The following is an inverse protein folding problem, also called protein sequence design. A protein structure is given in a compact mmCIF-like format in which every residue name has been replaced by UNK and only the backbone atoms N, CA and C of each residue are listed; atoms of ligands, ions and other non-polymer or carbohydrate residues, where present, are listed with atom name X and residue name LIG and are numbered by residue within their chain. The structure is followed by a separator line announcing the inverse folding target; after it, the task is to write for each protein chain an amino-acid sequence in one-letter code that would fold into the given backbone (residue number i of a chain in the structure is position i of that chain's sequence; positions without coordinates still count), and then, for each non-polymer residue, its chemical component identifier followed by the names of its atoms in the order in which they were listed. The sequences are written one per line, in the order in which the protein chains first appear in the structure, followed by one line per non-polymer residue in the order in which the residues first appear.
data_IF_050909540731
#
_entry.id   IF_050909540731
#
_cell.length_a   1.000
_cell.length_b   1.000
_cell.length_c   1.000
_cell.angle_alpha   90.00
_cell.angle_beta   90.00
_cell.angle_gamma   90.00
#
_symmetry.space_group_name_H-M   'P 1'
#
loop_
_entity.id
_entity.type
_entity.pdbx_description
1 polymer ?
#
# COMPACT_ATOMS: atom_id res chain seq x y z
N UNK A 1 -3.63 10.58 6.58
CA UNK A 1 -3.86 10.71 4.96
C UNK A 1 -3.35 9.67 4.34
N UNK A 2 -1.87 8.99 4.05
CA UNK A 2 -1.43 7.93 3.40
C UNK A 2 -2.71 6.62 3.59
N UNK A 3 -2.32 6.59 5.00
CA UNK A 3 -3.32 5.08 5.48
C UNK A 3 -4.48 5.53 4.72
N UNK A 4 -5.26 6.25 5.01
CA UNK A 4 -7.08 6.28 4.45
C UNK A 4 -7.02 5.97 3.30
N UNK A 5 -6.11 6.32 2.42
CA UNK A 5 -6.32 5.95 0.85
C UNK A 5 -6.45 4.57 0.77
N UNK A 6 -5.33 3.86 1.63
CA UNK A 6 -4.97 2.67 1.50
C UNK A 6 -6.30 1.49 2.20
N UNK A 7 -6.34 2.28 3.33
CA UNK A 7 -7.38 1.29 4.07
C UNK A 7 -8.64 1.40 3.78
N UNK A 8 -9.01 2.96 3.08
CA UNK A 8 -10.20 3.57 3.27
C UNK A 8 -11.39 3.46 4.69
N UNK A 9 -10.08 3.66 5.53
CA UNK A 9 -10.96 4.01 7.34
C UNK A 9 -9.98 5.85 7.76
N UNK A 10 -10.58 6.36 8.13
CA UNK A 10 -11.06 7.85 9.06
C UNK A 10 -9.99 7.46 10.13
N UNK A 11 -9.11 8.66 10.54
CA UNK A 11 -8.01 8.29 11.76
C UNK A 11 -9.14 8.38 13.00
N UNK A 12 -10.25 9.29 12.58
CA UNK A 12 -11.41 9.27 13.57
C UNK A 12 -13.08 8.22 13.33
N UNK A 13 -12.54 7.23 12.58
CA UNK A 13 -13.74 6.26 12.68
C UNK A 13 -13.75 5.63 13.84
N UNK A 14 -15.04 5.42 14.04
CA UNK A 14 -15.67 4.81 15.62
C UNK A 14 -14.81 3.25 15.85
N UNK A 15 -14.43 3.28 14.95
CA UNK A 15 -13.53 2.14 15.25
C UNK A 15 -12.41 2.13 15.80
N UNK A 16 -11.75 2.77 15.48
CA UNK A 16 -10.84 3.13 16.12
C UNK A 16 -10.69 4.57 17.56
N UNK A 17 -11.86 4.74 18.38
CA UNK A 17 -12.49 5.37 19.16
C UNK A 17 -12.05 4.32 20.50
N UNK A 18 -11.57 4.78 21.32
CA UNK A 18 -11.06 4.11 22.80
C UNK A 18 -10.64 3.18 22.47
N UNK A 19 -9.57 2.50 21.50
CA UNK A 19 -8.48 1.25 21.45
C UNK A 19 -7.44 1.37 20.85
N UNK A 20 -7.19 1.44 19.43
CA UNK A 20 -6.51 1.26 18.85
C UNK A 20 -6.64 2.69 17.82
N UNK A 21 -5.37 3.19 17.53
CA UNK A 21 -5.16 4.29 16.27
C UNK A 21 -4.98 3.59 14.56
N UNK A 22 -5.62 4.03 14.15
CA UNK A 22 -5.40 3.76 12.59
C UNK A 22 -3.96 3.67 12.59
N UNK A 23 -2.92 4.44 13.16
CA UNK A 23 -1.34 4.00 12.57
C UNK A 23 -1.17 2.65 12.86
N UNK A 24 -1.47 2.32 14.91
CA UNK A 24 -1.16 1.15 15.37
C UNK A 24 -2.00 -0.25 14.67
N UNK A 25 -2.69 -0.08 14.19
CA UNK A 25 -3.61 -0.58 13.15
C UNK A 25 -2.88 -1.20 12.46
N UNK A 26 -2.66 -0.36 11.42
CA UNK A 26 -1.57 -0.75 10.07
C UNK A 26 -0.17 -1.44 10.71
N UNK A 27 0.31 -0.62 11.94
CA UNK A 27 1.46 -1.24 11.84
C UNK A 27 1.71 -2.20 12.64
N UNK A 28 0.59 -3.06 13.48
CA UNK A 28 0.88 -4.48 13.49
C UNK A 28 0.31 -5.50 12.88
N UNK A 29 -0.30 -4.58 11.61
CA UNK A 29 -0.43 -5.64 10.66
C UNK A 29 0.57 -5.98 9.36
N UNK A 30 1.65 -4.85 9.97
CA UNK A 30 2.81 -4.74 8.63
C UNK A 30 4.27 -6.15 9.18
N UNK A 31 4.46 -6.38 8.25
CA UNK A 31 4.59 -6.57 6.85
C UNK A 31 3.28 -7.87 6.44
N UNK A 32 3.31 -8.70 7.51
CA UNK A 32 2.54 -10.32 6.80
C UNK A 32 0.94 -10.09 6.41
N UNK A 33 0.48 -9.17 7.25
CA UNK A 33 -0.87 -9.24 7.46
C UNK A 33 -1.29 -8.19 7.15
N UNK A 34 -1.37 -7.37 6.10
CA UNK A 34 -1.59 -6.17 5.62
C UNK A 34 -2.41 -6.26 4.83
N UNK A 35 -2.65 -7.01 3.90
CA UNK A 35 -3.92 -7.69 3.16
C UNK A 35 -5.37 -7.74 4.61
N UNK A 36 -5.52 -7.70 5.76
CA UNK A 36 -6.51 -7.47 6.40
C UNK A 36 -6.29 -6.15 7.11
N UNK A 37 -6.11 -5.11 6.40
CA UNK A 37 -6.21 -4.05 6.50
C UNK A 37 -6.02 -3.08 5.52
N UNK A 38 -5.72 -3.13 4.23
CA UNK A 38 -5.80 -2.77 2.93
C UNK A 38 -7.59 -2.90 2.52
N UNK A 39 -7.74 -1.80 1.96
CA UNK A 39 -9.09 -1.94 1.02
C UNK A 39 -9.20 -3.25 0.56
N UNK A 40 -10.20 -3.90 0.78
CA UNK A 40 -10.47 -4.99 -0.33
C UNK A 40 -11.09 -4.33 -1.82
N UNK A 41 -11.65 -3.12 -2.07
CA UNK A 41 -11.87 -2.68 -3.30
C UNK A 41 -10.44 -2.26 -4.04
N UNK A 42 -9.29 -2.06 -2.99
CA UNK A 42 -7.84 -1.39 -4.06
C UNK A 42 -7.64 -2.99 -4.06
N UNK A 43 -7.76 -3.85 -3.36
CA UNK A 43 -7.51 -5.37 -3.80
C UNK A 43 -8.25 -5.80 -4.81
N UNK A 44 -9.93 -5.81 -5.07
CA UNK A 44 -10.38 -5.91 -6.46
C UNK A 44 -11.09 -4.71 -7.45
N UNK A 45 -10.39 -3.87 -7.12
CA UNK A 45 -10.28 -2.92 -8.46
C UNK A 45 -8.80 -4.00 -9.41
N UNK A 46 -8.63 -4.85 -8.84
CA UNK A 46 -7.13 -5.86 -9.03
C UNK A 46 -8.58 -7.05 -9.75
N UNK A 47 -9.66 -7.17 -10.01
CA UNK A 47 -10.12 -8.62 -9.96
C UNK A 47 -11.63 -8.24 -10.27
N UNK A 48 -12.30 -6.85 -10.48
CA UNK A 48 -13.15 -6.76 -11.39
C UNK A 48 -14.27 -6.86 -12.71
N UNK A 49 -14.16 -8.19 -12.76
CA UNK A 49 -15.37 -8.72 -13.90
C UNK A 49 -16.14 -7.87 -14.52
N UNK A 50 -15.44 -7.13 -15.40
CA UNK A 50 -16.11 -7.17 -16.67
C UNK A 50 -15.20 -8.59 -17.17
N UNK A 51 -16.09 -9.36 -18.21
CA UNK A 51 -15.96 -10.05 -18.80
C UNK A 51 -15.24 -9.87 -19.66
N UNK A 52 -13.98 -9.98 -20.26
CA UNK A 52 -13.12 -9.25 -21.94
C UNK A 52 -11.96 -9.62 -21.53
N UNK A 53 -11.50 -10.38 -22.25
CA UNK A 53 -10.44 -10.82 -22.13
C UNK A 53 -8.93 -10.78 -21.92
N UNK A 54 -8.91 -11.06 -20.49
CA UNK A 54 -7.33 -11.60 -20.34
C UNK A 54 -5.76 -10.60 -19.60
N UNK A 55 -6.65 -9.20 -19.27
CA UNK A 55 -6.11 -7.91 -19.39
C UNK A 55 -6.03 -7.46 -17.20
N UNK A 56 -6.73 -7.87 -16.85
CA UNK A 56 -7.32 -7.08 -15.25
C UNK A 56 -6.72 -7.78 -14.45
N UNK A 57 -6.56 -9.31 -14.45
CA UNK A 57 -6.26 -10.56 -13.24
C UNK A 57 -4.49 -9.97 -12.71
N UNK A 58 -3.90 -9.49 -13.72
CA UNK A 58 -2.67 -9.25 -13.36
C UNK A 58 -1.82 -7.70 -12.96
N UNK A 59 -2.95 -6.58 -13.26
CA UNK A 59 -2.74 -5.85 -12.67
C UNK A 59 -3.11 -5.87 -11.45
N UNK A 60 -4.00 -6.40 -10.84
CA UNK A 60 -4.34 -6.93 -9.21
C UNK A 60 -3.33 -7.58 -8.97
N UNK A 61 -3.03 -8.56 -9.02
CA UNK A 61 -1.35 -8.96 -8.28
C UNK A 61 -0.16 -8.38 -8.29
N UNK A 62 -0.15 -7.62 -9.47
CA UNK A 62 1.44 -6.30 -9.62
C UNK A 62 0.86 -5.30 -8.18
N UNK A 63 -0.53 -4.69 -7.84
CA UNK A 63 -0.80 -3.66 -6.80
C UNK A 63 -0.76 -4.51 -5.67
N UNK A 64 -0.91 -5.80 -5.76
CA UNK A 64 -0.84 -6.61 -4.52
C UNK A 64 0.72 -6.69 -4.28
N UNK A 65 1.53 -6.99 -5.36
CA UNK A 65 3.02 -7.18 -5.32
C UNK A 65 3.81 -5.84 -4.26
N UNK A 66 2.97 -4.37 -5.05
CA UNK A 66 3.67 -3.61 -4.57
C UNK A 66 3.76 -2.76 -3.47
N UNK A 67 2.35 -3.13 -3.16
CA UNK A 67 1.71 -2.89 -1.59
C UNK A 67 2.00 -3.66 -0.48
N UNK A 68 1.69 -5.50 -0.81
CA UNK A 68 1.79 -6.08 0.05
C UNK A 68 3.38 -7.84 0.04
N UNK A 69 3.77 -7.23 -0.99
CA UNK A 69 4.59 -8.50 -1.35
C UNK A 69 5.82 -8.36 -1.02
N UNK A 70 6.70 -9.60 -1.07
CA UNK A 70 8.32 -9.67 -0.58
C UNK A 70 9.35 -9.46 -1.85
N UNK A 71 9.64 -7.97 -2.18
CA UNK A 71 10.34 -7.59 -3.04
C UNK A 71 11.57 -7.50 -1.68
N UNK A 72 13.22 -7.60 -1.47
CA UNK A 72 13.41 -7.21 -0.14
C UNK A 72 14.10 -5.65 -0.57
N UNK A 73 13.55 -4.64 -1.19
CA UNK A 73 13.91 -3.91 -0.87
C UNK A 73 12.73 -2.76 -0.36
N UNK A 74 13.16 -2.39 0.73
CA UNK A 74 12.01 -1.72 1.75
C UNK A 74 11.62 -0.45 1.41
N UNK A 75 10.61 -0.45 0.49
CA UNK A 75 9.81 0.96 -0.63
C UNK A 75 8.32 -0.04 -0.29
N UNK A 76 7.63 -0.01 0.64
CA UNK A 76 6.56 -0.20 0.59
C UNK A 76 5.63 1.30 1.04
N UNK A 77 4.80 1.90 0.23
CA UNK A 77 3.85 2.55 0.64
C UNK A 77 3.54 2.91 1.74
N UNK A 78 3.28 1.73 2.82
CA UNK A 78 2.38 1.60 4.25
C UNK A 78 3.77 2.00 5.17
N UNK A 79 4.98 1.39 4.15
CA UNK A 79 6.68 1.66 5.40
C UNK A 79 6.61 2.97 5.34
N UNK A 80 6.73 3.62 4.33
CA UNK A 80 6.98 5.04 3.99
C UNK A 80 5.74 6.14 4.97
N UNK A 81 4.55 5.67 4.94
CA UNK A 81 3.77 6.06 5.96
C UNK A 81 3.78 5.81 7.40
N UNK A 82 4.17 4.27 7.74
CA UNK A 82 5.11 4.38 8.89
C UNK A 82 6.14 5.52 9.63
N UNK A 83 7.25 5.67 8.24
CA UNK A 83 8.48 6.49 8.83
C UNK A 83 7.47 8.15 9.21
N UNK A 84 7.04 8.26 7.89
CA UNK A 84 6.47 9.53 8.10
C UNK A 84 5.57 10.06 9.68
N UNK A 85 5.15 9.05 10.01
CA UNK A 85 3.88 8.83 11.15
C UNK A 85 4.67 8.21 12.29
N UNK A 86 5.72 8.49 12.49
CA UNK A 86 6.97 8.11 13.71
C UNK A 86 6.43 8.81 15.19
N UNK A 87 6.31 8.31 16.40
CA UNK A 87 5.50 9.31 17.56
C UNK A 87 6.89 10.46 17.67
N UNK A 88 7.91 9.98 17.92
CA UNK A 88 9.19 11.10 17.73
C UNK A 88 9.17 11.85 16.30
N UNK A 89 9.04 13.47 16.96
CA UNK A 89 9.60 14.05 15.73
C UNK A 89 10.90 13.85 14.54
N UNK A 90 11.64 13.65 15.12
CA UNK A 90 13.25 13.88 15.12
C UNK A 90 13.39 12.05 14.23
N UNK A 91 12.46 11.00 14.34
CA UNK A 91 12.32 10.17 13.80
C UNK A 91 11.50 10.27 12.55
N UNK A 92 10.83 11.07 12.09
CA UNK A 92 10.41 11.09 11.11
C UNK A 92 11.01 10.70 9.77
N UNK A 93 10.54 10.34 8.78
CA UNK A 93 11.29 10.86 7.65
C UNK A 93 11.35 12.36 7.08
N UNK A 94 11.87 12.88 6.06
CA UNK A 94 11.77 14.21 6.07
C UNK A 94 10.91 14.02 4.41
N UNK A 95 10.04 15.35 4.31
CA UNK A 95 9.55 15.04 2.84
C UNK A 95 10.10 14.93 1.52
N UNK A 96 11.68 15.14 1.47
CA UNK A 96 12.53 15.34 0.67
C UNK A 96 12.97 13.50 0.10
N UNK A 97 12.55 13.02 1.26
CA UNK A 97 12.66 11.70 1.22
C UNK A 97 11.74 10.71 0.84
N UNK A 98 10.31 11.22 1.64
CA UNK A 98 9.45 10.86 1.22
C UNK A 98 8.96 11.06 -0.22
N UNK A 99 9.51 11.82 -0.83
CA UNK A 99 9.37 11.86 -2.45
C UNK A 99 10.56 11.04 -3.28
N UNK A 100 11.42 10.74 -2.57
CA UNK A 100 12.48 9.93 -2.96
C UNK A 100 12.38 8.49 -3.25
N UNK A 101 11.47 8.09 -2.00
CA UNK A 101 11.12 6.74 -1.74
C UNK A 101 9.64 6.27 -2.70
N UNK A 102 8.51 7.04 -2.61
CA UNK A 102 7.38 7.39 -3.60
C UNK A 102 7.99 7.13 -4.75
N UNK A 103 8.85 7.89 -5.25
CA UNK A 103 9.24 7.62 -7.25
C UNK A 103 9.86 6.94 -7.28
N UNK A 104 10.64 5.95 -6.43
CA UNK A 104 11.17 4.39 -6.11
C UNK A 104 9.86 3.64 -6.41
N UNK A 105 9.26 3.47 -5.82
CA UNK A 105 7.68 2.56 -6.00
C UNK A 105 6.91 2.93 -6.96
N UNK A 106 7.12 4.34 -7.26
CA UNK A 106 6.24 4.47 -8.94
C UNK A 106 6.84 4.07 -9.87
N UNK A 107 8.14 4.07 -10.15
CA UNK A 107 8.60 3.36 -11.44
C UNK A 107 8.97 1.95 -11.15
N UNK A 108 8.80 1.15 -9.87
CA UNK A 108 9.04 -0.53 -9.69
C UNK A 108 7.45 -0.80 -10.24
N UNK A 109 6.18 0.11 -9.40
CA UNK A 109 5.24 0.13 -9.89
C UNK A 109 4.53 -0.22 -11.52
N UNK A 110 5.51 0.87 -12.50
CA UNK A 110 5.37 0.89 -13.87
C UNK A 110 6.26 -0.15 -14.69
N UNK A 111 6.99 -0.77 -13.81
CA UNK A 111 7.74 -1.44 -14.30
C UNK A 111 7.03 -3.27 -14.34
N UNK A 112 6.53 -3.37 -13.11
CA UNK A 112 5.92 -4.79 -13.29
C UNK A 112 4.57 -4.66 -13.67
N UNK A 113 3.69 -3.58 -14.11
CA UNK A 113 2.73 -3.03 -15.12
C UNK A 113 3.40 -3.75 -16.50
N UNK A 114 4.44 -3.01 -16.75
CA UNK A 114 4.74 -2.99 -18.10
C UNK A 114 5.29 -5.04 -18.24
N UNK A 115 6.22 -5.13 -17.48
CA UNK A 115 6.05 -6.64 -17.06
C UNK A 115 5.29 -7.98 -17.62
N UNK A 116 3.79 -7.38 -16.69
CA UNK A 116 2.70 -8.34 -16.30
C UNK A 116 2.12 -8.18 -18.39
N UNK A 117 2.46 -7.32 -18.98
CA UNK A 117 2.02 -6.95 -20.64
C UNK A 117 2.70 -7.65 -21.47
N UNK A 118 4.10 -7.76 -21.35
CA UNK A 118 4.86 -8.38 -22.01
C UNK A 118 4.92 -9.95 -22.27
N UNK A 119 4.12 -10.60 -21.36
CA UNK A 119 4.18 -12.61 -21.04
C UNK A 119 3.36 -12.83 -21.96
N UNK A 120 2.45 -12.43 -22.66
CA UNK A 120 1.76 -12.62 -23.68
C UNK A 120 2.07 -12.63 -25.47
#
# INVERSE_FOLDING_TARGET
MLFEVFTRKRPTDAFFVGDISLRQWVAEAFPAELVRVVDDQLLQGSFSRKAGKGRQKYIGYTLYECVLTSTPSSTRVLDTGLACTSDSPNQRMTMSDVVVKLKKIQVAYHKSIAAAQNET
#
